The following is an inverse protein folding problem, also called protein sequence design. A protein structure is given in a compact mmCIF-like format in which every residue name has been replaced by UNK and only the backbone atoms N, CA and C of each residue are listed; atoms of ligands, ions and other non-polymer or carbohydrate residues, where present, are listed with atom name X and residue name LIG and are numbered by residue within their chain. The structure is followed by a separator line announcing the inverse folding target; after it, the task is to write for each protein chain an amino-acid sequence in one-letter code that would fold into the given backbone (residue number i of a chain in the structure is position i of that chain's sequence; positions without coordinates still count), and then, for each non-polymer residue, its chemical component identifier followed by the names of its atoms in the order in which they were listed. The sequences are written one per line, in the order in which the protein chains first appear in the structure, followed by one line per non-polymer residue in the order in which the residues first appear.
data_IF_160221053133
#
_entry.id   IF_160221053133
#
_cell.length_a   1.000
_cell.length_b   1.000
_cell.length_c   1.000
_cell.angle_alpha   90.00
_cell.angle_beta   90.00
_cell.angle_gamma   90.00
#
_symmetry.space_group_name_H-M   'P 1'
#
loop_
_entity.id
_entity.type
_entity.pdbx_description
1 polymer ?
#
# COMPACT_ATOMS: atom_id res chain seq x y z
N UNK A 1 -23.92 6.59 -2.48
CA UNK A 1 -23.62 6.77 -1.13
C UNK A 1 -24.83 6.34 -0.29
N UNK A 2 -24.74 5.24 0.49
CA UNK A 2 -25.59 4.17 1.14
C UNK A 2 -25.09 3.52 2.45
N UNK A 3 -24.60 4.82 3.23
CA UNK A 3 -24.29 3.55 4.87
C UNK A 3 -23.08 3.03 5.05
N UNK A 4 -22.38 3.62 5.22
CA UNK A 4 -21.04 3.14 6.65
C UNK A 4 -21.97 1.85 7.25
N UNK A 5 -21.40 0.55 7.21
CA UNK A 5 -22.53 -0.17 8.46
C UNK A 5 -22.06 0.20 9.86
N UNK A 6 -23.54 0.31 10.42
CA UNK A 6 -23.10 1.14 11.77
C UNK A 6 -22.13 0.38 13.00
N UNK A 7 -21.64 -0.47 12.58
CA UNK A 7 -20.76 -1.09 12.94
C UNK A 7 -18.79 -0.55 12.81
N UNK A 8 -18.62 0.38 11.59
CA UNK A 8 -17.40 0.55 11.21
C UNK A 8 -17.39 2.30 11.94
N UNK A 9 -19.01 3.14 11.99
CA UNK A 9 -19.13 4.21 12.46
C UNK A 9 -18.83 4.18 13.96
N UNK A 10 -19.01 3.13 14.82
CA UNK A 10 -18.60 2.98 15.97
C UNK A 10 -17.41 2.60 16.14
N UNK A 11 -16.69 1.59 15.40
CA UNK A 11 -15.69 1.78 15.47
C UNK A 11 -14.80 3.05 15.39
N UNK A 12 -14.95 3.52 14.55
CA UNK A 12 -14.28 4.92 14.46
C UNK A 12 -14.52 6.42 15.62
N UNK A 13 -15.84 5.86 15.76
CA UNK A 13 -16.26 6.86 16.94
C UNK A 13 -14.98 6.34 18.35
N UNK A 14 -15.44 4.84 18.75
CA UNK A 14 -14.22 4.03 19.66
C UNK A 14 -13.07 4.37 19.50
N UNK A 15 -12.30 4.64 18.41
CA UNK A 15 -11.07 4.80 17.93
C UNK A 15 -10.47 6.52 18.51
N UNK A 16 -11.68 7.32 17.90
CA UNK A 16 -11.44 8.90 18.54
C UNK A 16 -11.07 8.96 19.77
N UNK A 17 -12.00 7.60 20.61
CA UNK A 17 -12.04 7.79 22.28
C UNK A 17 -10.62 7.21 22.60
N UNK A 18 -10.03 5.90 21.99
CA UNK A 18 -9.49 5.34 22.36
C UNK A 18 -8.04 5.97 22.33
N UNK A 19 -7.50 6.87 20.88
CA UNK A 19 -6.50 7.55 20.55
C UNK A 19 -6.48 9.08 21.38
N UNK A 20 -7.85 9.50 21.90
CA UNK A 20 -7.39 11.04 22.48
C UNK A 20 -6.17 10.83 23.66
N UNK A 21 -5.88 12.47 23.91
CA UNK A 21 -5.00 12.79 24.78
C UNK A 21 -5.87 12.50 26.24
N UNK A 22 -7.07 12.72 26.50
CA UNK A 22 -7.99 13.39 27.52
C UNK A 22 -8.91 11.68 27.81
N UNK A 23 -8.39 10.25 27.13
CA UNK A 23 -8.95 9.17 27.33
C UNK A 23 -8.09 8.35 28.65
N UNK A 24 -8.35 8.51 29.87
CA UNK A 24 -7.84 7.54 31.55
C UNK A 24 -7.17 6.42 30.23
N UNK A 25 -5.47 6.40 30.14
CA UNK A 25 -4.35 6.00 29.78
C UNK A 25 -4.81 4.35 30.03
N UNK A 26 -4.41 3.87 31.38
CA UNK A 26 -4.64 2.12 31.22
C UNK A 26 -5.57 1.58 30.49
N UNK A 27 -7.01 1.90 30.48
CA UNK A 27 -8.02 1.51 30.07
C UNK A 27 -8.06 1.32 28.24
N UNK A 28 -7.44 2.43 28.07
CA UNK A 28 -7.43 2.87 26.39
C UNK A 28 -6.05 1.76 26.12
N UNK A 29 -5.42 1.89 26.45
CA UNK A 29 -3.73 0.97 26.71
C UNK A 29 -4.35 -0.95 26.60
N UNK A 30 -5.00 -1.21 27.67
CA UNK A 30 -5.83 -2.49 27.86
C UNK A 30 -6.37 -2.81 26.68
N UNK A 31 -7.41 -1.70 25.93
CA UNK A 31 -8.14 -2.01 24.85
C UNK A 31 -7.26 -2.48 23.83
N UNK A 32 -6.54 -1.11 23.80
CA UNK A 32 -5.78 -1.22 22.27
C UNK A 32 -4.50 -2.44 21.96
N UNK A 33 -4.19 -2.71 22.95
CA UNK A 33 -3.51 -4.40 23.51
C UNK A 33 -4.22 -5.40 23.26
N UNK A 34 -5.25 -5.26 23.14
CA UNK A 34 -6.14 -6.89 23.22
C UNK A 34 -6.54 -6.70 21.55
N UNK A 35 -7.04 -5.53 21.20
CA UNK A 35 -7.40 -5.83 20.21
C UNK A 35 -5.99 -5.90 18.69
N UNK A 36 -4.78 -5.45 19.22
CA UNK A 36 -3.50 -5.37 17.82
C UNK A 36 -3.00 -6.69 18.15
N UNK A 37 -2.78 -7.54 19.88
CA UNK A 37 -2.45 -8.41 20.12
C UNK A 37 -2.69 -10.04 19.12
N UNK A 38 -3.87 -9.66 18.36
CA UNK A 38 -4.42 -10.99 17.20
C UNK A 38 -4.65 -11.99 17.87
N UNK A 39 -5.42 -12.34 19.14
CA UNK A 39 -5.73 -12.98 19.81
C UNK A 39 -6.16 -14.67 19.03
N UNK A 40 -6.35 -14.30 17.45
CA UNK A 40 -7.69 -15.38 16.82
C UNK A 40 -6.66 -15.72 15.97
N UNK A 41 -5.82 -16.22 15.93
CA UNK A 41 -5.15 -16.87 14.84
C UNK A 41 -6.06 -18.35 14.28
N UNK A 42 -6.89 -18.65 14.91
CA UNK A 42 -7.80 -20.17 14.59
C UNK A 42 -9.29 -19.80 14.27
N UNK A 43 -9.63 -18.36 14.22
CA UNK A 43 -11.27 -18.00 13.48
C UNK A 43 -11.29 -17.07 12.51
N UNK A 44 -11.61 -17.84 11.55
CA UNK A 44 -11.48 -17.37 10.03
C UNK A 44 -12.33 -16.14 10.27
N UNK A 45 -13.98 -15.85 10.89
CA UNK A 45 -14.73 -15.14 10.39
C UNK A 45 -14.82 -14.20 11.25
N UNK A 46 -14.26 -14.04 12.43
CA UNK A 46 -14.26 -12.98 13.65
C UNK A 46 -12.78 -12.25 13.20
N UNK A 47 -11.56 -13.03 12.26
CA UNK A 47 -10.73 -12.39 12.01
C UNK A 47 -10.84 -11.47 11.05
N UNK A 48 -11.76 -11.51 9.81
CA UNK A 48 -11.91 -10.50 9.10
C UNK A 48 -12.39 -8.95 9.56
N UNK A 49 -12.99 -9.04 10.76
CA UNK A 49 -13.79 -7.80 11.26
C UNK A 49 -12.87 -7.39 12.29
N UNK A 50 -12.17 -7.90 12.97
CA UNK A 50 -11.15 -7.65 13.54
C UNK A 50 -10.10 -6.53 13.12
N UNK A 51 -9.73 -7.45 11.64
CA UNK A 51 -8.58 -6.49 10.62
C UNK A 51 -9.01 -5.92 10.23
N UNK A 52 -10.66 -5.26 9.64
CA UNK A 52 -11.09 -4.03 9.41
C UNK A 52 -11.21 -3.24 10.09
N UNK A 53 -11.62 -3.33 11.50
CA UNK A 53 -12.06 -2.91 12.97
C UNK A 53 -10.21 -1.89 13.48
N UNK A 54 -9.50 -3.12 13.15
CA UNK A 54 -7.98 -2.64 13.91
C UNK A 54 -7.68 -1.77 12.80
N UNK A 55 -7.53 -1.77 11.39
CA UNK A 55 -6.58 -1.04 10.47
C UNK A 55 -7.98 0.44 10.61
N UNK A 56 -9.08 0.52 10.62
CA UNK A 56 -9.90 1.80 10.81
C UNK A 56 -9.40 2.31 12.17
N UNK A 57 -8.79 1.74 13.42
CA UNK A 57 -8.09 2.10 14.60
C UNK A 57 -6.74 2.63 14.34
N UNK A 58 -5.59 1.98 13.30
CA UNK A 58 -5.03 1.98 13.06
C UNK A 58 -4.48 3.93 11.94
N UNK A 59 -5.57 3.67 11.05
CA UNK A 59 -6.05 4.90 10.75
C UNK A 59 -6.49 6.13 11.70
N UNK A 60 -6.95 6.16 12.59
CA UNK A 60 -7.91 7.28 13.52
C UNK A 60 -6.24 7.74 14.61
N UNK A 61 -5.52 6.36 14.99
CA UNK A 61 -3.82 6.71 15.24
C UNK A 61 -3.52 7.55 14.90
N UNK A 62 -2.91 7.66 13.19
CA UNK A 62 -2.03 8.05 12.50
C UNK A 62 -2.79 9.41 12.35
N UNK A 63 -4.07 9.48 12.39
CA UNK A 63 -4.47 11.56 12.45
C UNK A 63 -4.69 11.53 13.89
N UNK A 64 -4.68 10.92 14.71
CA UNK A 64 -4.99 11.91 16.25
C UNK A 64 -3.02 12.32 16.30
N UNK A 65 -2.16 12.59 15.45
CA UNK A 65 -0.91 12.81 16.23
C UNK A 65 -0.51 12.18 17.39
N UNK A 66 -0.86 11.43 17.90
CA UNK A 66 -0.91 11.09 19.83
C UNK A 66 0.23 9.93 19.78
N UNK A 67 1.33 10.67 19.58
CA UNK A 67 2.76 10.04 18.82
C UNK A 67 3.29 9.02 20.73
N UNK A 68 2.41 10.26 21.46
CA UNK A 68 3.11 9.89 22.85
C UNK A 68 2.28 8.58 23.14
N UNK A 69 1.32 8.29 23.31
CA UNK A 69 0.52 7.23 23.57
C UNK A 69 1.31 5.98 22.23
N UNK A 70 1.68 5.97 21.28
CA UNK A 70 2.27 4.83 20.97
C UNK A 70 3.59 4.76 21.27
N UNK A 71 4.61 5.71 21.71
CA UNK A 71 6.18 5.49 22.67
C UNK A 71 5.62 4.61 23.67
N UNK A 72 4.24 5.47 24.64
CA UNK A 72 3.66 4.25 26.10
C UNK A 72 3.37 2.76 25.12
N UNK A 73 2.39 2.62 24.07
CA UNK A 73 2.44 1.26 23.80
C UNK A 73 3.69 0.79 22.97
N UNK A 74 4.68 0.72 23.57
CA UNK A 74 5.93 0.19 22.63
C UNK A 74 6.42 -0.30 23.90
N UNK A 75 6.16 0.36 25.22
CA UNK A 75 6.60 -0.56 26.80
C UNK A 75 5.77 -1.74 26.77
N UNK A 76 4.57 -1.96 26.46
CA UNK A 76 3.46 -2.55 26.03
C UNK A 76 3.86 -4.06 25.27
N UNK A 77 5.38 -4.22 24.35
CA UNK A 77 5.14 -4.91 23.60
C UNK A 77 4.89 -4.27 22.12
N UNK A 78 4.09 -3.23 21.91
CA UNK A 78 3.65 -2.68 20.77
C UNK A 78 4.78 -2.54 19.70
N UNK A 79 4.97 -2.97 18.44
CA UNK A 79 6.05 -3.34 17.48
C UNK A 79 5.46 -1.68 16.52
N UNK A 80 5.49 -0.42 16.37
CA UNK A 80 5.13 0.43 15.40
C UNK A 80 5.75 0.39 14.38
N UNK A 81 4.85 0.43 13.15
CA UNK A 81 5.32 0.60 11.77
C UNK A 81 4.53 1.87 10.66
N UNK A 82 5.10 2.68 9.91
CA UNK A 82 3.95 3.10 8.83
C UNK A 82 3.92 2.57 7.68
N UNK A 83 2.41 3.01 7.33
CA UNK A 83 2.36 2.68 6.07
C UNK A 83 2.10 3.78 5.49
N UNK A 84 2.41 4.25 4.14
CA UNK A 84 2.02 5.39 3.51
C UNK A 84 2.24 4.82 2.09
N UNK A 85 0.87 4.91 1.05
CA UNK A 85 0.76 4.53 0.06
C UNK A 85 -0.54 4.97 -0.66
N UNK A 86 -0.92 4.27 -2.03
CA UNK A 86 -2.22 3.97 -2.01
C UNK A 86 -3.26 2.71 -1.90
N UNK A 87 -3.94 2.52 -2.51
CA UNK A 87 -5.26 1.60 -2.07
C UNK A 87 -4.53 0.31 -1.81
N UNK A 88 -3.42 0.06 -2.36
CA UNK A 88 -2.56 -1.54 -2.32
C UNK A 88 -1.88 -1.63 -1.23
N UNK A 89 -1.27 -0.63 -0.14
CA UNK A 89 -0.72 -0.18 0.69
C UNK A 89 -2.00 -1.37 2.10
N UNK A 90 -2.92 -1.00 1.73
CA UNK A 90 -3.78 -1.67 2.73
C UNK A 90 -3.34 -2.80 3.07
N UNK A 91 -2.87 -3.67 2.40
CA UNK A 91 -2.31 -4.99 2.11
C UNK A 91 -1.06 -5.26 3.70
N UNK A 92 -0.43 -3.95 3.67
CA UNK A 92 0.41 -3.90 4.43
C UNK A 92 0.12 -3.29 6.29
N UNK A 93 -1.31 -3.11 6.29
CA UNK A 93 -1.99 -2.92 7.57
C UNK A 93 -2.27 -4.24 8.51
N UNK A 94 -1.41 -5.07 9.37
CA UNK A 94 -1.74 -6.10 9.95
C UNK A 94 -1.69 -5.99 10.89
N UNK A 95 -2.25 -6.82 11.58
CA UNK A 95 -2.11 -7.55 13.24
C UNK A 95 -2.02 -8.93 12.80
N UNK A 96 -0.91 -8.87 14.30
CA UNK A 96 -0.01 -10.38 14.33
C UNK A 96 0.82 -9.81 15.69
N UNK A 97 0.56 -11.38 16.47
CA UNK A 97 1.64 -11.66 17.34
C UNK A 97 2.92 -12.07 17.57
N UNK A 98 3.81 -12.08 17.66
CA UNK A 98 5.37 -12.57 17.64
C UNK A 98 5.44 -14.11 19.15
N UNK A 99 6.21 -14.62 19.22
CA UNK A 99 6.45 -15.48 19.89
C UNK A 99 6.58 -15.18 21.37
N UNK A 100 7.43 -13.71 21.51
CA UNK A 100 8.12 -12.83 22.65
C UNK A 100 7.11 -11.56 23.04
N UNK A 101 5.53 -12.04 22.70
CA UNK A 101 4.53 -11.54 23.21
C UNK A 101 4.39 -9.81 22.46
N UNK A 102 5.02 -9.45 21.13
CA UNK A 102 5.36 -8.25 20.81
C UNK A 102 4.29 -8.79 19.92
N UNK A 103 4.11 -7.31 19.44
CA UNK A 103 2.61 -7.51 18.41
C UNK A 103 2.76 -5.92 17.30
N UNK A 104 2.02 -6.38 16.38
CA UNK A 104 2.74 -5.31 15.26
C UNK A 104 1.27 -3.83 15.15
N UNK A 105 2.03 -2.90 15.37
CA UNK A 105 1.27 -1.55 15.33
C UNK A 105 1.12 -0.54 14.48
N UNK A 106 0.20 -0.82 13.44
CA UNK A 106 0.57 0.07 11.84
C UNK A 106 0.14 1.27 12.23
N UNK A 107 0.69 2.06 11.75
CA UNK A 107 -0.17 3.77 11.60
C UNK A 107 -0.25 4.06 9.83
N UNK A 108 -1.11 4.29 9.66
CA UNK A 108 -1.61 4.44 7.67
C UNK A 108 -1.92 5.48 7.63
N UNK A 109 -1.41 6.19 6.35
CA UNK A 109 -1.94 7.06 5.30
C UNK A 109 -2.02 6.71 3.76
N UNK A 110 -3.31 6.24 3.78
CA UNK A 110 -3.31 5.48 2.32
C UNK A 110 -4.13 6.91 1.71
N UNK A 111 -3.40 7.08 0.48
CA UNK A 111 -4.04 7.78 -0.65
C UNK A 111 -5.14 7.33 -1.73
N UNK A 112 -6.14 6.56 -1.41
CA UNK A 112 -6.61 5.59 -2.42
C UNK A 112 -6.44 6.20 -3.97
N UNK A 113 -6.25 5.43 -4.97
CA UNK A 113 -5.76 6.00 -6.44
C UNK A 113 -4.99 6.96 -6.59
N UNK A 114 -4.23 7.35 -5.70
CA UNK A 114 -2.63 8.55 -6.05
C UNK A 114 -1.89 7.77 -6.51
N UNK A 115 -1.69 7.99 -7.60
CA UNK A 115 -0.65 8.07 -8.56
C UNK A 115 1.09 8.29 -8.40
N UNK A 116 2.11 7.78 -8.10
CA UNK A 116 3.39 7.93 -8.09
C UNK A 116 4.28 9.24 -8.34
N UNK A 117 3.69 9.11 -9.70
CA UNK A 117 4.16 9.93 -10.59
C UNK A 117 3.58 11.73 -10.33
N UNK A 118 2.22 11.60 -9.62
CA UNK A 118 1.55 12.46 -9.25
C UNK A 118 1.90 13.30 -8.04
N UNK A 119 2.73 12.63 -6.99
CA UNK A 119 3.23 13.05 -5.66
C UNK A 119 4.09 14.52 -6.04
N UNK A 120 4.81 14.37 -6.59
CA UNK A 120 5.72 15.69 -6.49
C UNK A 120 4.65 16.67 -7.85
N UNK A 121 3.39 16.77 -8.25
CA UNK A 121 2.64 17.47 -8.46
C UNK A 121 1.87 18.75 -7.93
N UNK A 122 2.12 20.32 -7.75
CA UNK A 122 0.99 20.58 -6.40
C UNK A 122 0.28 20.79 -7.45
N UNK A 123 -0.54 20.75 -8.43
CA UNK A 123 -1.75 20.68 -9.11
C UNK A 123 -2.51 19.27 -9.65
N UNK A 124 -1.92 18.08 -9.03
CA UNK A 124 -2.17 16.71 -9.56
C UNK A 124 -3.83 16.70 -9.04
N UNK A 125 -4.80 16.26 -9.81
CA UNK A 125 -6.30 16.41 -9.48
C UNK A 125 -6.77 15.70 -7.81
N UNK A 126 -6.13 15.21 -7.27
CA UNK A 126 -5.56 14.26 -6.09
C UNK A 126 -5.61 15.41 -4.88
N UNK A 127 -4.48 16.09 -5.10
CA UNK A 127 -3.98 16.72 -4.07
C UNK A 127 -3.35 15.89 -3.13
N UNK A 128 -2.67 14.78 -3.56
CA UNK A 128 -2.39 13.34 -2.81
C UNK A 128 -0.80 14.04 -2.44
N UNK A 129 -0.07 14.79 -3.07
CA UNK A 129 1.54 15.16 -2.64
C UNK A 129 1.83 15.78 -1.08
N UNK A 130 1.05 16.92 -1.18
CA UNK A 130 1.00 17.77 0.63
C UNK A 130 0.58 16.67 1.17
N UNK A 131 -0.26 15.71 1.06
CA UNK A 131 -0.86 15.18 2.57
C UNK A 131 0.62 13.80 2.67
N UNK A 132 0.88 13.33 1.54
CA UNK A 132 2.26 12.33 2.00
C UNK A 132 2.97 12.66 2.26
N UNK A 133 3.70 14.16 1.80
CA UNK A 133 4.55 15.09 2.56
C UNK A 133 4.04 14.74 4.13
N UNK A 134 3.65 15.21 4.90
CA UNK A 134 2.74 15.42 6.04
C UNK A 134 2.31 14.25 6.68
N UNK A 135 1.83 13.22 6.30
CA UNK A 135 2.08 11.85 6.67
C UNK A 135 3.80 11.00 6.64
N UNK A 136 4.82 11.30 6.10
CA UNK A 136 6.24 10.91 5.93
C UNK A 136 6.88 12.04 7.14
N UNK A 137 6.45 13.02 7.25
CA UNK A 137 7.40 13.76 8.42
C UNK A 137 6.59 13.76 9.48
N UNK A 138 4.91 13.04 9.96
CA UNK A 138 4.88 12.24 11.07
C UNK A 138 5.22 11.23 11.33
N UNK A 139 5.05 10.11 10.49
CA UNK A 139 5.67 8.87 10.35
C UNK A 139 7.52 8.97 11.06
N UNK A 140 8.20 10.11 10.14
CA UNK A 140 9.62 10.56 10.46
C UNK A 140 9.58 10.28 11.98
N UNK A 141 8.75 10.92 13.02
CA UNK A 141 8.95 11.89 14.60
C UNK A 141 8.34 9.93 15.26
N UNK A 142 8.01 9.16 14.92
CA UNK A 142 8.20 8.26 15.63
C UNK A 142 9.51 7.39 15.62
N UNK A 143 10.50 7.37 16.10
CA UNK A 143 11.55 6.66 16.96
C UNK A 143 11.59 5.44 16.70
N UNK A 144 12.89 5.07 15.74
CA UNK A 144 13.15 3.55 15.13
C UNK A 144 11.94 2.97 14.57
N UNK A 145 10.76 3.60 14.52
CA UNK A 145 9.85 2.82 13.78
C UNK A 145 10.00 2.73 12.12
N UNK A 146 9.89 1.67 11.28
CA UNK A 146 10.30 1.72 10.05
C UNK A 146 9.16 1.97 9.31
N UNK A 147 9.62 2.76 7.93
CA UNK A 147 8.31 3.68 7.25
C UNK A 147 8.25 2.66 5.81
N UNK A 148 7.51 2.31 5.45
CA UNK A 148 6.32 1.51 4.16
C UNK A 148 5.83 2.77 3.73
N UNK A 149 6.24 2.66 2.04
CA UNK A 149 5.80 3.16 1.10
C UNK A 149 5.50 2.95 -0.29
N UNK A 150 4.61 2.94 -0.70
CA UNK A 150 3.58 1.85 -1.66
C UNK A 150 3.09 2.70 -2.56
N UNK A 151 3.83 2.94 -3.83
CA UNK A 151 2.95 3.73 -4.64
C UNK A 151 3.54 3.03 -5.79
N UNK A 152 3.10 3.24 -6.87
CA UNK A 152 3.10 3.68 -8.74
C UNK A 152 2.47 1.65 -8.92
N UNK A 153 1.81 1.19 -8.50
CA UNK A 153 0.66 0.35 -9.28
C UNK A 153 -0.52 0.93 -10.06
N UNK A 154 -1.20 1.96 -9.51
CA UNK A 154 -1.88 2.45 -9.95
C UNK A 154 -1.52 3.47 -11.41
N UNK A 155 -0.32 4.01 -11.35
CA UNK A 155 0.57 4.53 -12.81
C UNK A 155 0.64 3.25 -13.93
N UNK A 156 1.58 2.11 -13.26
CA UNK A 156 1.58 0.63 -14.55
C UNK A 156 0.26 -0.04 -14.64
N UNK A 157 -0.74 0.10 -13.81
CA UNK A 157 -1.85 -1.06 -14.33
C UNK A 157 -2.83 0.14 -15.14
N UNK A 158 -3.31 1.17 -14.56
CA UNK A 158 -4.32 2.08 -15.37
C UNK A 158 -3.94 3.35 -15.60
N UNK A 159 -2.94 4.46 -15.40
CA UNK A 159 -2.47 5.75 -15.68
C UNK A 159 -1.75 5.20 -17.22
N UNK A 160 -1.19 4.43 -17.43
CA UNK A 160 -0.53 4.40 -18.75
C UNK A 160 -1.94 4.25 -19.89
N UNK A 161 -2.34 3.06 -19.04
CA UNK A 161 -3.76 2.74 -19.98
C UNK A 161 -4.42 3.63 -20.76
N UNK A 162 -4.77 4.51 -19.44
CA UNK A 162 -5.73 5.80 -20.05
C UNK A 162 -4.84 7.01 -20.81
N UNK A 163 -3.43 7.39 -20.64
CA UNK A 163 -2.95 7.90 -21.25
C UNK A 163 -2.60 7.47 -22.61
N UNK A 164 -2.73 6.02 -23.39
CA UNK A 164 -2.37 5.53 -24.02
C UNK A 164 -4.62 5.89 -24.63
N UNK A 165 -4.80 5.32 -24.01
CA UNK A 165 -6.88 5.73 -24.35
C UNK A 165 -6.52 7.21 -25.17
N UNK A 166 -6.48 8.27 -24.08
CA UNK A 166 -6.28 10.07 -24.53
C UNK A 166 -5.56 9.95 -26.16
N UNK A 167 -4.23 9.12 -26.12
CA UNK A 167 -3.64 9.31 -27.04
C UNK A 167 -3.99 8.50 -28.53
N UNK A 168 -5.21 7.69 -28.20
CA UNK A 168 -5.64 6.87 -29.31
C UNK A 168 -4.85 6.20 -29.79
N UNK A 169 -3.86 5.42 -28.85
CA UNK A 169 -3.14 4.30 -29.00
C UNK A 169 -3.49 3.04 -28.74
N UNK A 170 -4.06 1.86 -29.58
CA UNK A 170 -4.86 0.77 -29.22
C UNK A 170 -3.64 0.17 -28.87
N UNK A 171 -2.53 -0.19 -30.13
CA UNK A 171 -1.50 -1.53 -29.91
C UNK A 171 -0.95 -0.91 -29.03
N UNK A 172 -0.31 -1.74 -27.85
CA UNK A 172 0.65 -2.04 -27.07
C UNK A 172 1.90 -2.10 -27.50
N UNK A 173 2.91 -0.87 -27.14
CA UNK A 173 3.95 -0.88 -27.46
C UNK A 173 4.75 -0.89 -26.39
N UNK A 174 6.03 -1.89 -25.90
CA UNK A 174 6.54 -2.19 -25.05
C UNK A 174 8.06 -1.11 -24.70
N UNK A 175 8.05 -0.26 -25.60
CA UNK A 175 9.05 0.64 -25.48
C UNK A 175 8.57 2.10 -24.85
N UNK A 176 7.58 2.54 -25.71
CA UNK A 176 6.34 3.87 -24.66
C UNK A 176 6.07 3.21 -23.37
N UNK A 177 5.80 2.00 -22.99
CA UNK A 177 5.21 1.49 -21.32
C UNK A 177 6.57 1.91 -20.81
N UNK A 178 8.10 1.29 -21.09
CA UNK A 178 9.11 1.60 -20.64
C UNK A 178 9.51 2.64 -20.42
N UNK A 179 9.45 3.96 -21.58
CA UNK A 179 9.42 4.93 -21.09
C UNK A 179 9.02 5.74 -20.19
N UNK A 180 7.46 5.14 -19.74
CA UNK A 180 6.41 5.63 -19.66
C UNK A 180 7.03 5.10 -17.54
N UNK A 181 7.39 4.04 -17.60
CA UNK A 181 7.79 3.30 -16.49
C UNK A 181 9.10 4.26 -16.08
N UNK A 182 10.21 4.35 -17.04
CA UNK A 182 11.00 5.10 -16.31
C UNK A 182 10.69 6.38 -15.45
N UNK A 183 9.86 7.52 -16.67
CA UNK A 183 9.43 8.76 -16.22
C UNK A 183 8.90 8.91 -14.72
N UNK A 184 8.22 7.50 -14.61
CA UNK A 184 7.42 7.51 -13.24
C UNK A 184 8.51 7.13 -12.11
N UNK A 185 9.14 6.55 -12.14
CA UNK A 185 10.37 6.50 -11.43
C UNK A 185 10.94 7.46 -10.76
N UNK A 186 11.28 7.93 -12.21
CA UNK A 186 12.41 8.94 -11.93
C UNK A 186 11.56 10.34 -11.07
N UNK A 187 10.10 10.51 -10.85
CA UNK A 187 9.04 11.75 -10.75
C UNK A 187 8.86 11.01 -8.81
N UNK A 188 8.84 9.68 -9.07
CA UNK A 188 8.66 8.94 -7.60
C UNK A 188 9.74 9.40 -6.83
N UNK A 189 10.94 8.63 -7.37
CA UNK A 189 12.22 8.98 -6.82
C UNK A 189 12.72 10.53 -6.01
N UNK A 190 12.26 11.12 -7.05
CA UNK A 190 12.72 12.92 -6.66
C UNK A 190 11.46 13.52 -5.75
N UNK A 191 10.67 12.85 -5.50
CA UNK A 191 9.49 13.56 -4.66
C UNK A 191 10.04 12.64 -3.03
N UNK A 192 10.35 11.32 -3.10
CA UNK A 192 11.30 11.04 -1.85
C UNK A 192 11.81 11.77 -1.63
N UNK A 193 13.18 11.73 -1.94
CA UNK A 193 14.63 12.52 -2.07
C UNK A 193 14.30 14.08 -1.62
N UNK A 194 13.06 14.65 -2.08
CA UNK A 194 12.35 15.65 -1.31
C UNK A 194 12.19 15.86 0.10
N UNK A 195 11.35 15.16 0.05
CA UNK A 195 10.45 14.42 1.03
C UNK A 195 11.09 13.97 2.15
N UNK A 196 11.83 13.53 2.11
CA UNK A 196 13.09 12.76 3.06
C UNK A 196 14.45 13.31 3.32
N UNK A 197 14.94 13.63 4.64
CA UNK A 197 16.23 14.19 4.43
C UNK A 197 17.17 12.89 4.57
N UNK A 198 18.84 13.25 4.00
CA UNK A 198 19.38 11.91 3.46
C UNK A 198 19.68 11.28 4.72
N UNK A 199 19.69 11.34 5.88
CA UNK A 199 19.96 11.05 7.50
C UNK A 199 18.60 9.88 7.70
N UNK A 200 17.15 10.01 7.19
CA UNK A 200 16.46 9.27 7.61
C UNK A 200 16.09 8.63 6.57
N UNK A 201 16.53 8.50 5.22
CA UNK A 201 16.08 7.74 4.34
C UNK A 201 16.33 6.08 4.45
N UNK A 202 17.34 5.58 5.45
CA UNK A 202 17.35 4.34 5.70
C UNK A 202 16.79 3.40 6.08
N UNK A 203 15.25 4.68 6.78
CA UNK A 203 13.92 3.98 7.87
C UNK A 203 13.07 4.00 6.60
N UNK A 204 13.10 4.27 5.63
CA UNK A 204 12.21 4.57 4.52
C UNK A 204 12.53 3.21 3.81
N UNK A 205 11.32 2.39 3.83
CA UNK A 205 11.28 1.28 3.18
C UNK A 205 10.36 1.16 1.87
N UNK A 206 10.82 1.65 0.45
CA UNK A 206 9.98 1.60 -0.58
C UNK A 206 9.70 0.52 -1.19
N UNK A 207 8.58 -0.01 -0.94
CA UNK A 207 7.62 -1.40 -1.53
C UNK A 207 7.88 -1.59 -3.04
N UNK A 208 8.13 -2.83 -3.45
CA UNK A 208 7.50 -3.43 -4.85
C UNK A 208 6.01 -2.72 -5.10
N UNK A 209 5.60 -2.87 -6.32
CA UNK A 209 4.51 -3.32 -6.89
C UNK A 209 3.79 -4.80 -6.40
N UNK A 210 2.95 -5.09 -6.29
CA UNK A 210 2.18 -6.33 -6.20
C UNK A 210 2.33 -7.20 -7.18
N UNK A 211 1.83 -8.16 -8.07
CA UNK A 211 2.08 -8.84 -9.06
C UNK A 211 0.58 -8.36 -9.25
N UNK A 212 0.44 -8.31 -10.49
CA UNK A 212 -1.29 -8.00 -10.96
C UNK A 212 -2.11 -9.04 -10.62
N UNK A 213 -3.61 -8.48 -10.23
CA UNK A 213 -4.21 -9.70 -9.95
C UNK A 213 -5.70 -9.68 -10.79
N UNK A 214 -5.81 -8.57 -12.04
CA UNK A 214 -6.89 -8.90 -12.50
C UNK A 214 -6.52 -9.56 -13.87
N UNK A 215 -7.54 -10.14 -14.05
CA UNK A 215 -7.45 -11.40 -15.63
C UNK A 215 -7.27 -10.90 -16.77
N UNK A 216 -6.92 -11.42 -17.42
CA UNK A 216 -7.39 -10.91 -18.96
C UNK A 216 -8.69 -10.89 -19.44
N UNK A 217 -9.62 -11.64 -18.98
CA UNK A 217 -10.90 -11.83 -18.88
C UNK A 217 -11.27 -10.63 -18.66
N UNK A 218 -11.02 -10.06 -17.62
CA UNK A 218 -11.68 -8.98 -16.48
C UNK A 218 -11.27 -7.56 -18.28
N UNK A 219 -9.89 -7.90 -18.23
CA UNK A 219 -9.34 -6.52 -18.95
C UNK A 219 -10.02 -6.47 -20.44
N UNK A 220 -10.44 -8.00 -21.34
CA UNK A 220 -11.24 -7.93 -22.63
C UNK A 220 -12.78 -7.43 -22.17
N UNK A 221 -13.05 -7.45 -20.76
CA UNK A 221 -14.80 -6.87 -20.79
C UNK A 221 -14.60 -5.57 -20.42
N UNK A 222 -13.50 -4.98 -20.98
CA UNK A 222 -13.37 -3.46 -20.70
C UNK A 222 -13.48 -2.92 -18.62
N UNK A 223 -12.86 -3.64 -17.92
CA UNK A 223 -12.49 -3.28 -16.69
C UNK A 223 -12.08 -1.78 -16.19
N UNK A 224 -13.53 -1.08 -15.69
CA UNK A 224 -13.29 0.19 -15.39
C UNK A 224 -13.25 0.57 -13.73
N UNK A 225 -12.78 1.18 -13.11
CA UNK A 225 -12.90 1.39 -11.21
C UNK A 225 -13.29 3.03 -11.52
N UNK A 226 -14.46 3.24 -11.01
CA UNK A 226 -14.94 4.27 -11.41
C UNK A 226 -14.21 5.70 -10.55
N UNK A 227 -13.69 5.02 -9.49
CA UNK A 227 -12.87 6.13 -8.58
C UNK A 227 -11.16 6.19 -8.85
N UNK A 228 -11.20 5.20 -9.99
CA UNK A 228 -9.45 5.02 -11.11
C UNK A 228 -10.27 6.43 -11.82
N UNK A 229 -11.22 6.16 -12.53
CA UNK A 229 -11.64 7.08 -14.13
C UNK A 229 -11.64 8.26 -13.34
N UNK A 230 -12.39 8.69 -12.18
CA UNK A 230 -12.68 9.76 -11.22
C UNK A 230 -11.51 10.86 -11.55
N UNK A 231 -10.10 9.85 -11.11
CA UNK A 231 -9.31 11.13 -10.94
C UNK A 231 -8.05 10.85 -12.47
N UNK A 232 -7.98 9.96 -12.89
CA UNK A 232 -7.29 9.69 -14.07
C UNK A 232 -7.46 9.07 -15.31
N UNK A 233 -9.04 9.24 -15.39
CA UNK A 233 -9.37 8.73 -16.60
C UNK A 233 -9.60 10.13 -17.51
N UNK A 234 -10.01 10.04 -18.84
CA UNK A 234 -10.39 10.71 -19.58
C UNK A 234 -11.63 11.71 -19.19
N UNK A 235 -11.78 12.68 -19.40
CA UNK A 235 -12.67 13.46 -19.77
C UNK A 235 -13.86 13.37 -20.31
N UNK A 236 -14.24 12.47 -21.03
CA UNK A 236 -15.54 11.65 -21.68
C UNK A 236 -15.08 10.53 -21.10
N UNK A 237 -15.94 10.14 -20.47
CA UNK A 237 -16.60 9.11 -20.13
C UNK A 237 -17.53 8.04 -20.66
N UNK A 238 -18.10 8.26 -21.52
CA UNK A 238 -18.86 8.06 -22.68
C UNK A 238 -18.46 6.95 -23.48
N UNK A 239 -18.90 5.70 -23.16
CA UNK A 239 -18.45 4.27 -23.61
C UNK A 239 -17.15 4.32 -23.07
N UNK A 240 -16.58 4.26 -22.34
CA UNK A 240 -15.08 4.08 -21.71
C UNK A 240 -14.75 2.46 -21.77
N UNK A 241 -15.86 1.75 -20.73
CA UNK A 241 -15.64 0.44 -20.96
C UNK A 241 -15.42 -0.41 -22.08
N UNK A 242 -16.09 0.04 -23.28
CA UNK A 242 -16.20 -0.20 -24.37
C UNK A 242 -15.12 0.47 -25.27
N UNK A 243 -14.35 1.31 -25.02
CA UNK A 243 -12.79 1.91 -25.61
C UNK A 243 -11.86 1.04 -24.92
N UNK A 244 -11.89 0.72 -23.36
CA UNK A 244 -11.13 -0.46 -22.77
C UNK A 244 -10.66 -1.60 -23.15
N UNK A 245 -12.10 -2.17 -23.31
CA UNK A 245 -12.05 -3.53 -24.28
C UNK A 245 -11.12 -3.20 -25.51
N UNK A 246 -11.37 -2.28 -26.10
CA UNK A 246 -10.49 -2.59 -27.96
C UNK A 246 -9.37 -2.35 -27.80
N UNK A 247 -8.42 -1.85 -26.17
CA UNK A 247 -6.98 -1.76 -26.30
C UNK A 247 -6.45 -3.20 -26.24
N UNK A 248 -5.25 -2.92 -27.28
CA UNK A 248 -4.16 -3.96 -26.83
C UNK A 248 -3.71 -3.87 -25.18
N UNK A 249 -4.25 -4.92 -24.44
CA UNK A 249 -3.78 -5.26 -22.99
C UNK A 249 -2.81 -6.73 -23.00
N UNK A 250 -1.57 -6.53 -22.23
CA UNK A 250 -0.82 -7.39 -22.59
C UNK A 250 -0.96 -8.16 -21.54
N UNK A 251 -1.10 -9.65 -21.76
CA UNK A 251 -1.84 -11.04 -20.88
C UNK A 251 -0.94 -10.30 -19.27
N UNK A 252 -1.18 -11.38 -18.74
CA UNK A 252 -1.30 -11.59 -16.75
C UNK A 252 0.45 -12.20 -16.77
N UNK A 253 0.95 -12.74 -17.78
CA UNK A 253 2.37 -13.02 -17.84
C UNK A 253 2.91 -11.76 -18.34
N UNK A 254 2.79 -11.14 -19.32
CA UNK A 254 3.86 -10.15 -19.70
C UNK A 254 3.64 -8.81 -18.54
N UNK A 255 2.36 -8.65 -18.26
CA UNK A 255 2.54 -7.62 -17.30
C UNK A 255 2.99 -7.56 -15.78
N UNK A 256 3.05 -9.57 -15.70
CA UNK A 256 3.71 -9.67 -14.42
C UNK A 256 5.24 -9.68 -14.46
N UNK A 257 5.61 -9.74 -15.89
CA UNK A 257 7.02 -9.11 -15.97
C UNK A 257 7.82 -8.20 -15.81
N UNK A 258 6.55 -7.34 -16.33
CA UNK A 258 6.30 -5.94 -16.44
C UNK A 258 6.54 -4.98 -15.25
N UNK A 259 5.48 -5.78 -14.10
CA UNK A 259 5.80 -5.67 -13.01
C UNK A 259 7.08 -5.55 -12.47
N UNK A 260 7.58 -6.67 -12.46
CA UNK A 260 9.14 -6.83 -11.96
C UNK A 260 10.21 -6.05 -12.39
N UNK A 261 10.18 -5.76 -13.64
CA UNK A 261 10.94 -5.10 -14.61
C UNK A 261 11.03 -3.55 -13.66
N UNK A 262 9.76 -2.84 -13.74
CA UNK A 262 9.73 -1.70 -12.85
C UNK A 262 9.80 -1.18 -11.26
N UNK A 263 10.12 -2.90 -10.67
CA UNK A 263 10.25 -3.32 -9.25
C UNK A 263 11.95 -3.58 -9.28
N UNK A 264 12.66 -3.64 -10.01
CA UNK A 264 13.98 -3.52 -10.36
C UNK A 264 14.63 -2.45 -10.52
N UNK A 265 14.17 -1.73 -11.44
CA UNK A 265 14.54 -0.57 -11.52
C UNK A 265 14.16 0.46 -10.21
N UNK A 266 12.94 0.20 -9.96
CA UNK A 266 12.71 1.20 -9.07
C UNK A 266 13.52 1.17 -7.68
N UNK A 267 13.91 -0.29 -7.47
CA UNK A 267 14.55 -0.80 -6.53
C UNK A 267 16.13 -0.18 -6.34
N UNK A 268 16.92 -0.10 -7.55
CA UNK A 268 18.26 0.05 -8.20
C UNK A 268 18.32 1.98 -7.74
N UNK A 269 16.83 2.70 -8.36
CA UNK A 269 16.58 4.27 -7.99
C UNK A 269 16.77 4.96 -6.96
N UNK A 270 15.71 3.80 -6.10
CA UNK A 270 15.78 3.93 -4.31
C UNK A 270 17.05 3.85 -3.91
N UNK A 271 17.24 2.48 -3.82
CA UNK A 271 18.89 2.60 -3.62
C UNK A 271 20.21 3.46 -3.67
N UNK A 272 20.52 3.61 -4.86
CA UNK A 272 21.20 4.71 -5.13
C UNK A 272 21.14 5.99 -4.19
N UNK A 273 20.27 6.20 -4.12
CA UNK A 273 19.15 7.31 -3.07
C UNK A 273 19.73 7.12 -1.19
N UNK A 274 19.84 5.53 -1.06
CA UNK A 274 20.18 5.47 0.47
C UNK A 274 18.73 5.31 0.88
N UNK A 275 17.31 4.99 0.30
CA UNK A 275 16.30 4.35 0.67
C UNK A 275 16.71 2.93 0.72
N UNK A 276 15.49 2.06 2.19
CA UNK A 276 15.40 0.55 1.94
C UNK A 276 14.66 0.00 1.07
N UNK A 277 14.61 -0.71 0.56
CA UNK A 277 14.02 -1.48 -0.21
C UNK A 277 12.82 -2.93 0.16
N UNK A 278 11.83 -2.77 0.42
CA UNK A 278 10.94 -4.25 0.46
C UNK A 278 10.12 -4.86 -0.62
N UNK A 279 10.87 -6.15 -0.77
CA UNK A 279 10.16 -6.74 -2.11
C UNK A 279 9.22 -7.54 -1.45
N UNK A 280 8.21 -7.09 -1.57
CA UNK A 280 6.52 -7.98 -1.18
C UNK A 280 5.90 -8.74 -2.64
N UNK A 281 6.65 -8.45 -3.46
CA UNK A 281 6.12 -9.13 -4.94
C UNK A 281 6.76 -10.64 -5.06
N UNK A 282 7.80 -10.54 -5.00
CA UNK A 282 8.53 -11.97 -5.41
C UNK A 282 7.86 -13.32 -4.86
N UNK A 283 7.46 -13.36 -3.48
CA UNK A 283 6.85 -14.18 -2.47
C UNK A 283 5.32 -14.46 -2.79
N UNK A 284 4.64 -13.34 -3.84
CA UNK A 284 3.44 -13.96 -4.24
C UNK A 284 3.70 -14.30 -5.66
N UNK A 285 4.49 -15.05 -5.89
CA UNK A 285 4.75 -15.88 -7.33
C UNK A 285 4.44 -17.23 -7.40
N UNK A 286 3.31 -17.78 -8.54
CA UNK A 286 3.14 -19.22 -8.37
C UNK A 286 4.63 -19.36 -9.43
N UNK A 287 4.60 -21.01 -9.49
CA UNK A 287 5.47 -21.65 -9.90
C UNK A 287 5.68 -21.06 -11.62
N UNK A 288 4.46 -20.57 -12.01
CA UNK A 288 4.49 -20.14 -13.66
C UNK A 288 5.09 -18.70 -13.53
N UNK A 289 5.53 -17.76 -12.23
CA UNK A 289 5.77 -16.76 -12.62
C UNK A 289 4.90 -15.46 -12.81
N UNK A 290 3.42 -15.68 -12.31
CA UNK A 290 2.82 -14.97 -12.08
C UNK A 290 2.02 -15.12 -11.16
N UNK A 291 1.28 -14.50 -10.67
CA UNK A 291 0.05 -14.21 -9.25
C UNK A 291 -0.62 -15.44 -8.89
N UNK A 292 0.15 -16.46 -7.63
CA UNK A 292 -0.24 -17.23 -7.75
C UNK A 292 -1.90 -17.65 -6.89
N UNK A 293 -2.78 -18.51 -7.57
CA UNK A 293 -4.30 -18.40 -7.29
C UNK A 293 -4.26 -17.83 -6.18
N UNK A 294 -3.79 -19.12 -5.00
CA UNK A 294 -3.96 -19.03 -3.71
C UNK A 294 -4.43 -17.52 -2.96
N UNK A 295 -3.61 -16.39 -4.06
CA UNK A 295 -3.43 -14.53 -2.93
C UNK A 295 -4.55 -14.33 -3.93
N UNK A 296 -5.64 -14.64 -4.69
CA UNK A 296 -6.68 -13.57 -5.25
C UNK A 296 -8.25 -13.78 -4.43
N UNK A 297 -8.20 -15.04 -3.93
CA UNK A 297 -9.64 -14.76 -3.18
C UNK A 297 -10.61 -15.04 -4.27
N UNK A 298 -11.45 -14.89 -3.48
CA UNK A 298 -13.39 -14.95 -4.32
C UNK A 298 -13.64 -14.70 -4.93
N UNK A 299 -12.94 -12.82 -5.31
CA UNK A 299 -12.73 -12.35 -6.46
C UNK A 299 -11.89 -12.64 -7.59
N UNK A 300 -11.48 -13.58 -7.80
CA UNK A 300 -10.12 -14.24 -8.44
C UNK A 300 -10.30 -13.24 -9.73
N UNK A 301 -9.37 -12.28 -10.10
CA UNK A 301 -9.14 -11.72 -11.54
C UNK A 301 -10.09 -11.17 -11.78
N UNK A 302 -11.06 -10.42 -11.19
CA UNK A 302 -11.91 -9.40 -11.21
C UNK A 302 -12.02 -7.99 -10.65
N UNK A 303 -11.01 -8.42 -9.34
CA UNK A 303 -10.53 -7.47 -8.52
C UNK A 303 -8.62 -7.27 -8.97
N UNK A 304 -8.66 -5.57 -9.14
CA UNK A 304 -6.75 -5.55 -9.27
C UNK A 304 -6.53 -5.59 -7.60
N UNK A 305 -6.76 -5.90 -6.83
CA UNK A 305 -6.26 -6.02 -5.48
C UNK A 305 -6.03 -7.61 -5.25
N UNK A 306 -4.89 -8.34 -4.34
CA UNK A 306 -4.99 -9.22 -4.07
C UNK A 306 -5.89 -9.43 -3.29
N UNK A 307 -6.23 -10.63 -2.60
CA UNK A 307 -7.53 -11.10 -1.44
C UNK A 307 -6.15 -10.69 -0.23
N UNK A 308 -6.96 -9.75 0.43
CA UNK A 308 -6.54 -8.86 1.86
C UNK A 308 -6.23 -10.28 3.07
N UNK A 309 -7.26 -11.03 3.00
CA UNK A 309 -7.15 -12.10 3.88
C UNK A 309 -5.66 -13.47 3.85
N UNK A 310 -5.70 -13.99 2.55
CA UNK A 310 -5.24 -14.77 1.32
C UNK A 310 -3.39 -14.06 1.43
N UNK A 311 -3.68 -13.44 1.83
CA UNK A 311 -2.01 -12.75 1.49
C UNK A 311 -1.49 -12.30 2.86
N UNK A 312 -2.25 -12.51 3.90
CA UNK A 312 -1.97 -12.21 5.64
C UNK A 312 -0.57 -13.25 6.00
N UNK A 313 -0.41 -14.72 5.99
CA UNK A 313 0.47 -14.79 5.99
C UNK A 313 2.35 -14.34 5.44
N UNK A 314 2.01 -14.67 4.15
CA UNK A 314 3.45 -13.44 3.45
C UNK A 314 3.49 -12.53 4.22
N UNK A 315 2.61 -11.29 4.61
CA UNK A 315 2.79 -10.20 4.95
C UNK A 315 3.18 -9.99 6.13
N UNK A 316 2.15 -10.86 6.86
CA UNK A 316 2.90 -10.70 8.69
C UNK A 316 4.57 -11.36 8.76
N UNK A 317 4.98 -12.33 7.66
CA UNK A 317 6.34 -12.75 7.75
C UNK A 317 7.08 -11.67 7.58
N UNK A 318 6.87 -10.89 6.15
CA UNK A 318 7.63 -9.76 5.94
C UNK A 318 7.79 -9.05 6.80
N UNK A 319 6.73 -8.07 7.69
CA UNK A 319 6.86 -7.10 8.56
C UNK A 319 7.52 -7.38 9.75
N UNK A 320 7.72 -8.36 10.29
CA UNK A 320 8.43 -9.11 11.14
C UNK A 320 10.07 -9.39 11.11
N UNK A 321 10.21 -9.47 9.31
CA UNK A 321 11.58 -9.21 9.26
C UNK A 321 12.50 -7.81 9.00
N UNK A 322 11.33 -6.54 8.69
CA UNK A 322 12.02 -4.84 8.59
C UNK A 322 13.04 -5.06 9.41
N UNK A 323 13.34 -5.24 10.40
CA UNK A 323 14.33 -4.92 11.57
C UNK A 323 15.56 -5.68 11.28
N UNK A 324 15.46 -6.79 10.97
CA UNK A 324 16.46 -7.66 10.34
C UNK A 324 17.35 -7.54 9.46
N UNK A 325 17.03 -6.12 8.85
CA UNK A 325 17.66 -5.86 7.39
C UNK A 325 17.00 -6.51 6.20
N UNK A 326 17.07 -6.16 5.36
CA UNK A 326 16.65 -6.89 4.18
C UNK A 326 18.17 -6.95 3.84
N UNK A 327 18.25 -8.84 3.15
CA UNK A 327 19.48 -9.40 2.68
C UNK A 327 20.65 -8.53 1.98
N UNK A 328 20.36 -7.75 1.71
CA UNK A 328 21.47 -6.42 1.11
C UNK A 328 21.95 -5.18 1.92
N UNK A 329 21.55 -5.25 2.81
CA UNK A 329 21.88 -4.10 4.15
C UNK A 329 22.32 -4.73 5.40
N UNK A 330 23.47 -5.86 5.19
CA UNK A 330 24.27 -5.95 5.96
C UNK A 330 25.86 -5.27 5.64
N UNK A 331 25.55 -4.74 6.59
CA UNK A 331 26.94 -2.97 6.91
C UNK A 331 28.42 -4.40 6.29
N UNK A 332 28.98 -3.48 5.65
CA UNK A 332 30.76 -4.06 5.81
C UNK A 332 31.08 -3.57 7.08
N UNK A 333 31.22 -4.91 7.86
CA UNK A 333 31.88 -3.94 9.16
C UNK A 333 33.98 -3.71 8.79
#
# INVERSE_FOLDING_TARGET
MTGAPLGLDLVRRAGRSLWSPRTSDPAARATIRALGAGFDAGRRDAASLLEKAWAELAFMAAQSGNLERLRGLTSDGAWPYAVIGDSHGRLLVRRSRDARDRWLAPLWWLESGASARGLGQAEARSGAGGRVRAAVRQALGLSGAPILLKFGQVDVEFVQVFKRLEADRPAFDPAVFRAFADETIGRYVAFLVDAVVSADRGRVHVCSLFPPALSDAAWRTGYVNAHLVDLHGPADREGLAGRLARLEIPDLAARTAQHAAFNAALAGAVQAEGFAVCDDFTALLGPGGVVDPRWLGPRAGSDHHLDFHAVRPQVVDRLWRLPEGSPGNSRSA
#
